data_IF_649913100418
#
_entry.id   IF_649913100418
#
_cell.length_a   1.000
_cell.length_b   1.000
_cell.length_c   1.000
_cell.angle_alpha   90.00
_cell.angle_beta   90.00
_cell.angle_gamma   90.00
#
_symmetry.space_group_name_H-M   'P 1'
#
loop_
_entity.id
_entity.type
_entity.pdbx_description
1 polymer ?
#
# COMPACT_ATOMS: atom_id res chain seq x y z
N UNK A 1 -1.01 -29.93 -19.90
CA UNK A 1 -0.50 -28.41 -19.30
C UNK A 1 -0.31 -28.91 -17.90
N UNK A 2 0.57 -28.37 -17.19
CA UNK A 2 0.91 -28.42 -15.52
C UNK A 2 0.40 -27.51 -15.27
N UNK A 3 -0.90 -27.80 -13.87
CA UNK A 3 -1.65 -26.66 -13.70
C UNK A 3 -0.76 -25.98 -12.60
N UNK A 4 -0.06 -24.47 -12.40
CA UNK A 4 0.22 -24.09 -11.47
C UNK A 4 -0.92 -23.77 -10.48
N UNK A 5 -0.76 -24.34 -9.49
CA UNK A 5 -1.80 -23.56 -8.13
C UNK A 5 -1.86 -22.75 -7.64
N UNK A 6 -3.21 -21.98 -7.54
CA UNK A 6 -3.02 -20.55 -6.45
C UNK A 6 -1.70 -20.49 -5.35
N UNK A 7 -1.20 -21.31 -5.39
CA UNK A 7 -0.13 -21.07 -4.18
C UNK A 7 1.48 -20.68 -4.79
N UNK A 8 1.48 -20.73 -6.06
CA UNK A 8 2.86 -19.89 -6.69
C UNK A 8 2.87 -18.47 -6.80
N UNK A 9 1.51 -18.10 -6.45
CA UNK A 9 1.48 -16.75 -6.86
C UNK A 9 1.31 -15.54 -5.67
N UNK A 10 1.53 -16.08 -5.00
CA UNK A 10 1.92 -15.50 -3.37
C UNK A 10 2.79 -15.49 -2.63
N UNK A 11 4.24 -16.32 -3.41
CA UNK A 11 5.34 -17.20 -2.69
C UNK A 11 6.34 -16.30 -2.99
N UNK A 12 7.11 -15.82 -2.25
CA UNK A 12 8.55 -15.04 -2.14
C UNK A 12 9.14 -15.92 -3.21
N UNK A 13 9.52 -15.51 -4.50
CA UNK A 13 10.45 -16.42 -5.55
C UNK A 13 11.75 -16.98 -4.78
N UNK A 14 11.66 -18.26 -5.23
CA UNK A 14 12.58 -19.56 -4.31
C UNK A 14 14.27 -19.19 -3.98
N UNK A 15 14.51 -18.11 -4.76
CA UNK A 15 15.64 -17.49 -5.06
C UNK A 15 16.38 -16.26 -3.95
N UNK A 16 15.16 -16.09 -2.92
CA UNK A 16 15.51 -15.33 -2.16
C UNK A 16 16.09 -15.91 -0.94
N UNK A 17 16.57 -17.53 -0.92
CA UNK A 17 16.92 -18.36 0.36
C UNK A 17 18.72 -18.54 -0.33
N UNK A 18 19.06 -17.98 -1.15
CA UNK A 18 20.65 -18.67 -1.79
C UNK A 18 21.58 -17.51 -0.95
N UNK A 19 21.00 -16.42 -0.44
CA UNK A 19 21.70 -15.41 0.18
C UNK A 19 22.28 -15.07 1.59
N UNK A 20 22.00 -16.39 1.74
CA UNK A 20 22.24 -16.48 3.69
C UNK A 20 23.61 -16.75 3.82
N UNK A 21 24.38 -16.30 3.27
CA UNK A 21 26.25 -16.32 3.63
C UNK A 21 25.96 -15.62 4.93
N UNK A 22 26.48 -16.69 6.16
CA UNK A 22 26.92 -15.91 7.26
C UNK A 22 27.28 -14.64 7.40
N UNK A 23 26.88 -13.90 7.27
CA UNK A 23 27.68 -12.40 7.86
C UNK A 23 27.06 -12.18 9.89
N UNK A 24 28.60 -12.35 10.13
CA UNK A 24 28.05 -12.44 11.73
C UNK A 24 27.77 -10.90 12.26
N UNK A 25 26.71 -10.72 13.20
CA UNK A 25 26.50 -9.67 13.26
C UNK A 25 27.11 -9.25 14.77
N UNK A 26 28.20 -8.25 13.82
CA UNK A 26 28.46 -7.09 15.11
C UNK A 26 27.48 -6.53 16.26
N UNK A 27 27.77 -6.67 17.17
CA UNK A 27 26.54 -6.30 18.47
C UNK A 27 26.24 -4.81 17.93
N UNK A 28 25.13 -4.66 18.21
CA UNK A 28 24.74 -2.99 18.85
C UNK A 28 24.42 -1.81 17.74
N UNK A 29 23.70 -1.98 16.65
CA UNK A 29 23.39 -0.41 16.34
C UNK A 29 21.97 -0.06 16.83
N UNK A 30 21.65 0.69 17.74
CA UNK A 30 20.34 0.93 17.73
C UNK A 30 19.98 2.47 17.36
N UNK A 31 19.18 2.58 16.81
CA UNK A 31 18.91 3.75 15.18
C UNK A 31 18.82 4.82 15.85
N UNK A 32 19.04 5.14 17.33
CA UNK A 32 18.40 6.40 18.30
C UNK A 32 19.55 7.70 18.38
N UNK A 33 20.99 7.69 17.14
CA UNK A 33 22.29 7.94 17.71
C UNK A 33 22.64 8.96 16.77
N UNK A 34 22.73 9.03 15.45
CA UNK A 34 23.03 9.35 14.60
C UNK A 34 22.06 10.62 14.24
N UNK A 35 22.95 11.92 14.52
CA UNK A 35 22.51 13.23 14.27
C UNK A 35 22.42 13.26 12.42
N UNK A 36 21.19 14.72 11.98
CA UNK A 36 21.30 14.98 11.02
C UNK A 36 22.35 15.10 9.84
N UNK A 37 23.29 15.94 10.57
CA UNK A 37 24.56 16.24 10.12
C UNK A 37 25.21 15.08 9.74
N UNK A 38 25.59 14.06 10.46
CA UNK A 38 25.92 12.58 10.68
C UNK A 38 25.59 11.80 8.71
N UNK A 39 24.18 11.83 9.00
CA UNK A 39 23.04 11.39 7.54
C UNK A 39 23.37 12.38 6.88
N UNK A 40 23.67 13.55 6.44
CA UNK A 40 23.54 14.45 4.99
C UNK A 40 25.11 14.09 4.28
N UNK A 41 26.53 13.70 5.37
CA UNK A 41 27.51 13.63 4.24
C UNK A 41 27.28 12.08 4.18
N UNK A 42 26.45 11.29 4.70
CA UNK A 42 26.35 9.87 3.82
C UNK A 42 25.49 9.30 2.73
N UNK A 43 24.53 10.73 2.62
CA UNK A 43 23.65 10.84 1.32
C UNK A 43 24.38 11.44 0.01
N UNK A 44 25.00 12.67 0.14
CA UNK A 44 25.59 13.38 -0.78
C UNK A 44 26.60 12.54 -1.91
N UNK A 45 26.61 12.85 -3.18
CA UNK A 45 27.67 11.73 -3.85
C UNK A 45 27.13 10.60 -4.44
N UNK A 46 27.88 9.99 -5.13
CA UNK A 46 27.81 8.30 -5.82
C UNK A 46 27.58 7.31 -4.81
N UNK A 47 26.44 6.58 -5.79
CA UNK A 47 25.88 5.34 -5.10
C UNK A 47 25.76 3.96 -6.09
N UNK A 48 26.45 3.20 -5.52
CA UNK A 48 25.78 2.14 -6.58
C UNK A 48 24.59 1.26 -6.19
N UNK A 49 23.87 1.44 -7.27
CA UNK A 49 22.78 0.95 -7.29
C UNK A 49 22.75 -0.85 -7.11
N UNK A 50 22.21 -1.22 -5.73
CA UNK A 50 22.27 -2.91 -5.69
C UNK A 50 21.05 -4.04 -6.83
N UNK A 51 19.78 -2.94 -6.20
CA UNK A 51 18.16 -3.46 -6.60
C UNK A 51 17.57 -2.50 -7.01
N UNK A 52 16.64 -2.73 -7.99
CA UNK A 52 15.65 -1.64 -8.81
C UNK A 52 14.39 -2.25 -8.56
N UNK A 53 13.44 -2.13 -7.91
CA UNK A 53 11.81 -2.01 -7.93
C UNK A 53 11.18 -1.02 -9.21
N UNK A 54 10.48 -1.24 -10.43
CA UNK A 54 9.88 -0.61 -11.12
C UNK A 54 8.78 -0.67 -11.25
N UNK A 55 7.43 0.22 -10.99
CA UNK A 55 6.61 0.33 -11.05
C UNK A 55 5.96 1.66 -12.50
N UNK A 56 4.99 1.33 -13.43
CA UNK A 56 4.59 2.37 -14.56
C UNK A 56 4.82 3.46 -14.45
N UNK A 57 5.17 4.54 -13.31
CA UNK A 57 5.13 5.70 -12.52
C UNK A 57 6.49 6.25 -11.56
N UNK A 58 6.98 4.86 -11.01
CA UNK A 58 7.74 5.10 -10.13
C UNK A 58 8.96 4.10 -10.19
N UNK A 59 10.31 4.16 -9.41
CA UNK A 59 11.41 3.32 -9.06
C UNK A 59 12.02 3.68 -7.76
N UNK A 60 11.84 1.84 -6.82
CA UNK A 60 12.82 2.27 -6.18
C UNK A 60 14.08 1.68 -5.90
N UNK A 61 15.17 2.68 -6.09
CA UNK A 61 15.97 2.16 -5.90
C UNK A 61 16.61 1.65 -4.39
N UNK A 62 17.52 0.36 -4.16
CA UNK A 62 18.43 0.14 -3.22
C UNK A 62 19.87 0.22 -3.67
N UNK A 63 20.63 0.97 -2.87
CA UNK A 63 22.10 1.92 -3.27
C UNK A 63 22.51 1.74 -1.70
N UNK A 64 23.69 1.68 -2.27
CA UNK A 64 25.26 1.50 -1.60
C UNK A 64 26.55 2.31 -1.81
N UNK A 65 26.73 2.92 -0.80
CA UNK A 65 27.91 4.34 -0.68
C UNK A 65 29.23 3.52 0.36
N UNK A 66 30.10 3.55 -0.33
CA UNK A 66 31.50 3.13 0.75
C UNK A 66 31.85 3.95 1.33
N UNK A 67 30.85 5.16 1.75
CA UNK A 67 31.10 5.86 2.70
C UNK A 67 30.13 5.89 3.78
N UNK A 68 28.49 5.55 3.62
CA UNK A 68 27.54 5.28 4.01
C UNK A 68 27.34 4.57 4.84
N UNK A 69 26.71 4.70 6.14
CA UNK A 69 26.77 3.77 7.42
C UNK A 69 25.41 3.48 7.29
N UNK A 70 24.11 3.60 6.71
CA UNK A 70 23.05 2.90 7.04
C UNK A 70 22.86 2.74 5.61
N UNK A 71 21.96 1.16 5.23
CA UNK A 71 21.52 1.34 3.68
C UNK A 71 20.45 1.91 3.42
N UNK A 72 20.19 2.54 2.26
CA UNK A 72 19.38 3.81 1.86
C UNK A 72 18.10 2.81 0.79
N UNK A 73 17.42 3.49 0.60
CA UNK A 73 16.51 3.42 -0.55
C UNK A 73 15.96 4.88 -1.37
N UNK A 74 15.81 4.76 -2.52
CA UNK A 74 15.35 5.84 -2.77
C UNK A 74 13.79 5.74 -4.02
N UNK A 75 13.57 6.65 -3.54
CA UNK A 75 11.90 6.26 -4.53
C UNK A 75 11.76 7.47 -5.28
N UNK A 76 11.93 7.47 -6.91
CA UNK A 76 11.60 8.17 -7.91
C UNK A 76 10.24 8.35 -8.67
N UNK A 77 9.95 9.26 -9.09
CA UNK A 77 9.10 9.62 -10.35
C UNK A 77 9.73 9.75 -11.28
N UNK A 78 9.14 8.73 -12.25
CA UNK A 78 9.68 8.98 -13.72
C UNK A 78 8.12 9.26 -14.66
N UNK A 79 8.69 9.58 -16.00
CA UNK A 79 7.73 9.98 -17.18
C UNK A 79 6.54 9.37 -17.45
N UNK A 80 5.72 9.27 -16.95
CA UNK A 80 4.39 7.73 -17.07
C UNK A 80 3.08 9.07 -16.79
N UNK A 81 2.08 8.99 -18.07
CA UNK A 81 0.88 9.43 -17.93
C UNK A 81 -0.65 8.65 -18.24
N UNK A 82 -1.13 8.17 -17.65
CA UNK A 82 -2.65 7.95 -17.63
C UNK A 82 -3.80 8.62 -16.56
N UNK A 83 -5.14 8.09 -16.75
CA UNK A 83 -5.90 8.35 -15.85
C UNK A 83 -5.72 8.46 -14.21
N UNK A 84 -4.74 7.45 -13.70
CA UNK A 84 -3.84 7.48 -12.64
C UNK A 84 -2.92 8.46 -12.41
N UNK A 85 -1.87 8.10 -12.93
CA UNK A 85 -0.47 9.09 -12.93
C UNK A 85 -0.45 10.38 -13.72
N UNK A 86 -0.27 11.83 -13.14
CA UNK A 86 0.69 11.97 -14.10
C UNK A 86 1.75 13.10 -13.61
N UNK A 87 2.43 12.36 -14.43
CA UNK A 87 4.02 12.43 -13.98
C UNK A 87 4.36 12.95 -15.25
N UNK A 88 4.17 13.47 -16.38
CA UNK A 88 4.78 13.56 -18.14
C UNK A 88 5.85 14.75 -17.59
N UNK A 89 6.45 15.78 -16.14
CA UNK A 89 6.93 16.78 -16.34
C UNK A 89 8.03 16.58 -14.83
N UNK A 90 8.94 17.34 -14.71
CA UNK A 90 9.89 17.05 -13.58
C UNK A 90 9.12 17.92 -12.72
N UNK A 91 8.46 19.15 -12.60
CA UNK A 91 8.04 20.03 -11.69
C UNK A 91 6.65 19.20 -10.60
N UNK A 92 5.95 18.55 -11.44
CA UNK A 92 4.96 17.63 -11.31
C UNK A 92 5.12 16.54 -10.26
N UNK A 93 6.00 15.60 -10.74
CA UNK A 93 7.09 14.66 -10.04
C UNK A 93 7.46 15.32 -8.45
N UNK A 94 8.50 16.37 -8.88
CA UNK A 94 8.85 16.73 -7.14
C UNK A 94 7.96 17.41 -6.73
N UNK A 95 6.92 17.76 -7.30
CA UNK A 95 5.66 17.99 -5.99
C UNK A 95 4.85 16.55 -5.32
N UNK A 96 4.81 15.56 -6.10
CA UNK A 96 4.26 14.12 -5.56
C UNK A 96 5.54 13.82 -4.91
N UNK A 97 7.29 14.21 -4.93
CA UNK A 97 8.37 13.41 -4.33
C UNK A 97 8.23 14.25 -2.68
N UNK A 98 7.73 15.78 -2.83
CA UNK A 98 7.47 16.41 -1.62
C UNK A 98 6.67 16.26 -0.85
N UNK A 99 5.10 15.71 -1.81
CA UNK A 99 4.42 15.59 -0.91
C UNK A 99 4.19 14.25 0.20
N UNK A 100 4.97 13.00 -0.86
CA UNK A 100 5.48 11.92 -0.03
C UNK A 100 5.65 11.80 0.97
N UNK A 101 6.99 13.09 0.77
CA UNK A 101 8.10 13.10 1.94
C UNK A 101 7.43 13.33 3.06
N UNK A 102 6.22 14.61 3.06
CA UNK A 102 6.10 15.25 4.38
C UNK A 102 4.78 14.53 4.95
N UNK A 103 3.89 13.59 3.99
CA UNK A 103 2.96 12.76 4.45
C UNK A 103 3.22 11.68 4.92
N UNK A 104 4.45 10.83 4.53
CA UNK A 104 4.66 9.75 5.26
C UNK A 104 5.80 9.55 6.51
N UNK A 105 6.37 10.69 6.58
CA UNK A 105 7.19 10.69 7.20
C UNK A 105 6.40 10.97 8.94
N UNK A 106 5.43 10.86 8.73
CA UNK A 106 4.58 11.10 9.78
C UNK A 106 3.72 9.64 10.44
N UNK A 107 3.99 8.78 9.26
CA UNK A 107 3.68 7.01 9.76
C UNK A 107 4.43 6.20 9.77
N UNK A 108 5.89 6.65 9.51
CA UNK A 108 6.58 5.94 9.86
C UNK A 108 8.07 6.83 10.26
N UNK A 109 8.32 7.27 11.30
CA UNK A 109 8.79 8.09 12.23
C UNK A 109 10.73 7.76 11.79
N UNK A 110 11.68 8.62 11.54
CA UNK A 110 12.92 7.84 11.30
C UNK A 110 12.94 6.73 9.80
N UNK A 111 12.13 7.01 9.00
CA UNK A 111 12.34 6.04 7.85
C UNK A 111 12.67 6.98 7.08
N UNK A 112 12.26 8.65 6.83
CA UNK A 112 12.00 8.90 5.84
C UNK A 112 13.08 10.05 5.73
N UNK A 113 14.07 10.28 5.39
CA UNK A 113 15.33 10.98 5.81
C UNK A 113 15.32 12.70 5.26
N UNK A 114 14.84 12.51 3.72
CA UNK A 114 14.95 13.62 3.54
C UNK A 114 14.34 13.60 1.68
N UNK A 115 14.70 14.94 0.96
CA UNK A 115 15.03 14.17 -0.73
C UNK A 115 16.41 15.21 -1.19
N UNK A 116 16.73 14.63 -2.36
CA UNK A 116 18.08 15.16 -2.78
C UNK A 116 17.64 15.00 -4.08
N UNK A 117 18.78 16.23 -4.60
CA UNK A 117 18.76 16.42 -6.20
C UNK A 117 19.43 15.14 -6.55
N UNK A 118 18.85 14.98 -8.04
CA UNK A 118 19.66 13.52 -8.75
C UNK A 118 20.46 14.29 -9.92
N UNK A 119 21.84 14.65 -10.10
CA UNK A 119 22.64 15.11 -10.93
C UNK A 119 22.96 13.89 -11.92
N UNK A 120 23.52 12.87 -11.72
CA UNK A 120 23.63 11.90 -12.70
C UNK A 120 22.76 10.44 -12.42
N UNK A 121 22.04 9.80 -13.46
CA UNK A 121 21.54 8.40 -13.66
C UNK A 121 21.92 7.97 -14.45
N UNK A 122 22.69 7.51 -14.87
CA UNK A 122 23.22 6.62 -15.67
C UNK A 122 23.39 5.15 -15.66
N UNK A 123 23.07 4.48 -17.04
CA UNK A 123 23.23 2.74 -17.49
C UNK A 123 22.55 2.61 -15.97
N UNK A 124 21.50 2.93 -15.12
CA UNK A 124 21.20 1.91 -13.83
C UNK A 124 21.96 1.46 -12.65
N UNK A 125 23.15 1.57 -12.98
CA UNK A 125 24.40 0.90 -12.42
C UNK A 125 24.77 2.09 -11.21
N UNK A 126 24.47 2.99 -11.33
CA UNK A 126 24.79 4.21 -9.73
C UNK A 126 23.82 5.76 -10.34
N UNK A 127 23.94 5.66 -9.29
CA UNK A 127 23.32 7.47 -9.19
C UNK A 127 24.21 8.23 -8.08
N UNK A 128 24.42 9.18 -8.59
CA UNK A 128 24.69 10.67 -8.17
C UNK A 128 23.99 11.72 -7.28
N UNK A 129 23.41 11.77 -5.69
CA UNK A 129 22.80 13.16 -5.38
C UNK A 129 23.76 13.57 -5.00
N UNK A 130 22.66 14.60 -5.01
CA UNK A 130 23.34 15.90 -4.39
C UNK A 130 23.19 16.33 -2.89
N UNK A 131 22.82 17.52 -2.32
CA UNK A 131 22.61 17.82 -0.91
C UNK A 131 21.39 16.95 -0.09
N UNK A 132 20.95 16.32 0.64
CA UNK A 132 19.86 16.00 1.29
C UNK A 132 19.09 16.98 1.83
N UNK A 133 17.91 17.46 1.57
CA UNK A 133 17.33 18.56 2.50
C UNK A 133 16.09 17.74 3.21
N UNK A 134 16.64 17.70 4.59
CA UNK A 134 15.78 17.03 6.08
C UNK A 134 13.98 18.25 5.46
N UNK A 135 14.28 19.42 5.27
CA UNK A 135 12.86 20.70 5.35
C UNK A 135 12.95 20.93 4.07
N UNK A 136 12.88 20.73 3.06
CA UNK A 136 12.69 20.82 1.66
C UNK A 136 11.44 21.66 1.77
N UNK A 137 11.50 22.84 1.06
CA UNK A 137 9.97 23.72 0.47
C UNK A 137 10.33 24.02 -0.99
N UNK A 138 9.07 24.12 -1.68
CA UNK A 138 9.03 24.10 -3.45
C UNK A 138 9.87 25.34 -3.59
N UNK A 139 9.89 26.35 -3.12
CA UNK A 139 11.11 27.48 -3.38
C UNK A 139 12.29 27.14 -3.36
N UNK A 140 12.59 26.24 -2.75
CA UNK A 140 14.39 25.44 -2.73
C UNK A 140 14.80 24.31 -3.90
N UNK A 141 13.72 23.95 -4.41
CA UNK A 141 14.25 23.35 -5.81
C UNK A 141 14.78 23.83 -6.56
N UNK A 142 15.75 23.05 -7.26
CA UNK A 142 16.79 23.40 -8.39
C UNK A 142 15.46 23.10 -9.51
N UNK A 143 15.58 24.35 -10.60
CA UNK A 143 14.71 24.32 -11.80
C UNK A 143 15.13 23.08 -12.49
N UNK A 144 14.35 22.41 -13.10
CA UNK A 144 14.70 21.19 -14.69
C UNK A 144 15.79 20.23 -13.88
N UNK A 145 16.30 20.07 -12.32
CA UNK A 145 16.26 19.03 -11.67
C UNK A 145 15.03 18.19 -11.17
N UNK A 146 15.76 16.28 -10.95
CA UNK A 146 14.49 15.93 -10.24
C UNK A 146 14.86 15.19 -9.41
N UNK A 147 13.89 15.52 -8.17
CA UNK A 147 14.31 14.92 -6.40
C UNK A 147 14.21 13.15 -6.46
N UNK A 148 14.90 12.49 -5.91
CA UNK A 148 14.35 11.48 -5.67
C UNK A 148 13.97 11.64 -3.81
N UNK A 149 13.10 10.76 -3.14
CA UNK A 149 12.77 10.81 -2.29
C UNK A 149 14.11 9.60 -0.93
N UNK A 150 14.51 10.43 -0.04
CA UNK A 150 15.77 9.42 0.55
C UNK A 150 14.84 8.37 1.48
N UNK A 151 15.45 7.29 1.93
CA UNK A 151 14.54 6.68 3.23
C UNK A 151 15.97 5.60 3.43
N UNK A 152 15.69 5.16 4.79
CA UNK A 152 16.29 4.19 5.16
C UNK A 152 15.67 3.23 4.90
N UNK A 153 16.26 1.62 4.31
CA UNK A 153 16.32 1.00 3.94
C UNK A 153 15.81 0.30 5.17
N UNK A 154 14.51 -0.56 5.10
CA UNK A 154 14.10 -1.29 6.30
C UNK A 154 14.25 -3.10 6.37
N UNK A 155 14.83 -3.53 7.06
CA UNK A 155 14.54 -5.30 6.85
C UNK A 155 13.61 -5.78 6.02
N UNK A 156 13.16 -6.97 5.47
CA UNK A 156 12.85 -6.87 4.30
C UNK A 156 11.42 -7.88 5.18
N UNK A 157 12.36 -9.20 6.52
CA UNK A 157 11.24 -9.61 7.74
C UNK A 157 10.48 -9.02 8.07
N UNK A 158 10.51 -7.37 8.50
CA UNK A 158 9.50 -6.98 9.16
C UNK A 158 8.24 -6.35 8.56
N UNK A 159 8.81 -6.66 7.18
CA UNK A 159 6.99 -6.28 6.46
C UNK A 159 5.72 -7.03 6.57
N UNK A 160 4.76 -6.25 6.92
CA UNK A 160 3.99 -7.52 7.39
C UNK A 160 3.13 -8.78 6.53
N UNK A 161 3.54 -8.49 5.81
CA UNK A 161 3.08 -10.07 4.35
C UNK A 161 4.22 -10.96 4.65
N UNK A 162 5.16 -10.32 4.63
CA UNK A 162 6.38 -11.30 5.05
C UNK A 162 5.95 -12.14 6.23
N UNK A 163 6.07 -11.39 7.74
CA UNK A 163 5.31 -11.94 8.89
C UNK A 163 4.16 -12.76 8.67
N UNK A 164 3.12 -12.48 8.15
CA UNK A 164 1.80 -13.56 7.72
C UNK A 164 2.61 -14.75 7.00
N UNK A 165 3.40 -14.71 5.82
CA UNK A 165 3.64 -15.67 5.57
C UNK A 165 4.30 -16.66 6.04
N UNK A 166 5.60 -16.27 7.10
CA UNK A 166 6.78 -17.24 7.74
C UNK A 166 6.15 -17.67 9.13
N UNK A 167 4.98 -17.01 9.43
CA UNK A 167 4.47 -18.19 11.00
C UNK A 167 4.49 -17.03 12.11
N UNK A 168 4.42 -15.62 11.92
CA UNK A 168 5.03 -14.54 12.74
C UNK A 168 3.89 -13.64 13.38
N UNK A 169 2.63 -13.81 12.05
CA UNK A 169 1.42 -12.71 12.55
C UNK A 169 0.53 -14.10 11.80
N UNK A 170 -0.75 -13.53 12.70
CA UNK A 170 -2.07 -14.07 11.94
C UNK A 170 -3.16 -15.04 13.26
N UNK A 171 -2.90 -14.14 14.38
CA UNK A 171 -3.46 -14.64 15.61
C UNK A 171 -4.64 -14.04 15.78
N UNK A 172 -5.46 -13.95 16.70
CA UNK A 172 -6.55 -12.96 16.80
C UNK A 172 -5.95 -11.96 17.88
N UNK A 173 -4.57 -11.65 18.56
CA UNK A 173 -4.27 -10.73 19.16
C UNK A 173 -3.46 -9.77 18.08
N UNK A 174 -2.37 -10.74 17.13
CA UNK A 174 -2.59 -9.74 16.02
C UNK A 174 -3.55 -8.92 15.35
N UNK A 175 -4.70 -9.33 15.04
CA UNK A 175 -6.02 -8.60 14.77
C UNK A 175 -6.26 -7.33 15.94
N UNK A 176 -5.88 -7.92 16.89
CA UNK A 176 -6.29 -6.86 17.74
C UNK A 176 -5.69 -5.52 17.85
N UNK A 177 -4.39 -5.63 18.08
CA UNK A 177 -2.94 -4.88 17.51
C UNK A 177 -3.11 -4.16 16.53
N UNK A 178 -3.53 -4.72 15.10
CA UNK A 178 -3.41 -3.61 13.78
C UNK A 178 -4.47 -3.30 13.67
N UNK A 179 -5.54 -3.48 14.42
CA UNK A 179 -7.10 -3.15 14.19
C UNK A 179 -7.13 -1.59 15.46
N UNK A 180 -6.64 -2.16 16.19
CA UNK A 180 -6.74 -0.56 17.44
C UNK A 180 -5.30 0.65 17.30
N UNK A 181 -4.42 -0.84 16.38
CA UNK A 181 -3.34 0.65 16.17
C UNK A 181 -3.46 1.57 14.86
N UNK A 182 -4.19 0.92 13.70
CA UNK A 182 -4.74 1.77 12.83
C UNK A 182 -5.74 2.65 13.28
N UNK A 183 -6.86 2.35 13.65
CA UNK A 183 -7.76 3.36 14.24
C UNK A 183 -7.30 5.00 14.98
N UNK A 184 -6.48 4.22 15.46
CA UNK A 184 -5.42 5.20 16.93
C UNK A 184 -5.29 6.34 14.97
N UNK A 185 -4.04 5.52 14.35
CA UNK A 185 -3.88 6.59 13.15
C UNK A 185 -4.93 7.03 12.39
N UNK A 186 -5.91 6.69 12.38
CA UNK A 186 -6.94 7.00 11.66
C UNK A 186 -7.67 8.41 12.08
N UNK A 187 -7.62 8.49 13.60
CA UNK A 187 -8.51 9.54 14.57
C UNK A 187 -7.16 10.66 14.55
N UNK A 188 -5.97 10.54 14.50
CA UNK A 188 -5.32 11.67 14.03
C UNK A 188 -5.08 12.34 12.52
N UNK A 189 -5.10 11.47 12.48
CA UNK A 189 -5.36 12.15 10.32
C UNK A 189 -5.94 13.78 10.16
N UNK A 190 -5.65 14.25 9.05
CA UNK A 190 -5.95 15.75 9.07
C UNK A 190 -7.16 15.44 8.14
N UNK A 191 -8.40 16.42 8.43
CA UNK A 191 -9.23 16.13 7.66
C UNK A 191 -9.82 16.84 6.39
N UNK A 192 -10.24 15.93 5.42
CA UNK A 192 -10.44 16.60 4.25
C UNK A 192 -10.91 17.95 3.56
N UNK A 193 -10.10 18.57 2.61
CA UNK A 193 -10.65 19.91 2.01
C UNK A 193 -12.69 19.56 1.48
N UNK A 194 -13.52 20.75 2.26
CA UNK A 194 -15.16 19.84 1.83
C UNK A 194 -15.06 19.71 0.56
N UNK A 195 -14.46 19.99 0.05
CA UNK A 195 -14.96 19.48 -2.07
C UNK A 195 -14.60 17.77 -2.03
N UNK A 196 -13.14 17.49 -1.32
CA UNK A 196 -12.90 16.33 -1.93
C UNK A 196 -13.87 14.60 -1.03
N UNK A 197 -14.69 15.02 -0.37
CA UNK A 197 -15.54 14.14 -0.08
C UNK A 197 -16.71 14.28 -0.28
N UNK A 198 -17.36 15.06 -1.45
CA UNK A 198 -18.60 14.87 -1.67
C UNK A 198 -19.12 14.05 -2.57
N UNK A 199 -20.49 13.82 -2.99
CA UNK A 199 -21.14 12.53 -3.40
C UNK A 199 -20.67 12.76 -4.97
N UNK A 200 -20.72 13.65 -5.88
CA UNK A 200 -19.94 14.13 -6.95
C UNK A 200 -18.97 13.02 -7.58
N UNK A 201 -17.57 13.92 -6.17
CA UNK A 201 -16.45 13.30 -6.57
C UNK A 201 -16.74 11.72 -5.99
N UNK A 202 -17.35 10.65 -5.00
CA UNK A 202 -17.13 9.59 -4.61
C UNK A 202 -18.08 9.38 -6.14
N UNK A 203 -18.76 9.20 -6.94
CA UNK A 203 -19.80 8.76 -7.86
C UNK A 203 -18.77 9.01 -9.52
N UNK A 204 -17.55 10.01 -9.35
CA UNK A 204 -16.98 10.11 -10.02
C UNK A 204 -15.24 8.99 -10.24
N UNK A 205 -15.11 8.80 -9.05
CA UNK A 205 -13.92 7.78 -8.65
C UNK A 205 -14.89 6.17 -8.86
N UNK A 206 -16.03 5.92 -8.40
CA UNK A 206 -16.68 5.20 -8.68
C UNK A 206 -17.20 4.53 -10.29
N UNK A 207 -17.19 5.56 -10.93
CA UNK A 207 -17.35 5.54 -12.16
C UNK A 207 -15.92 5.06 -12.98
N UNK A 208 -14.71 5.71 -12.43
CA UNK A 208 -13.22 4.72 -13.10
C UNK A 208 -13.21 3.90 -12.44
N UNK A 209 -13.27 3.48 -11.22
CA UNK A 209 -12.96 2.06 -10.69
C UNK A 209 -13.77 1.01 -11.27
N UNK A 210 -15.21 1.52 -12.05
CA UNK A 210 -16.08 0.83 -12.74
C UNK A 210 -15.37 -0.36 -14.26
N UNK A 211 -15.18 1.47 -14.91
CA UNK A 211 -14.28 1.43 -16.34
C UNK A 211 -12.84 0.32 -15.84
N UNK A 212 -12.23 0.63 -15.15
CA UNK A 212 -10.61 -0.49 -14.65
C UNK A 212 -11.07 -1.63 -14.22
N UNK A 213 -12.21 -2.00 -13.87
CA UNK A 213 -12.87 -3.25 -13.60
C UNK A 213 -13.28 -3.94 -14.67
N UNK A 214 -13.75 -3.46 -15.47
CA UNK A 214 -14.31 -3.67 -16.48
C UNK A 214 -13.11 -3.98 -17.68
N UNK A 215 -12.29 -3.42 -17.72
CA UNK A 215 -10.73 -3.26 -18.52
C UNK A 215 -10.36 -4.71 -18.26
N UNK A 216 -9.87 -4.98 -16.77
CA UNK A 216 -9.45 -5.70 -16.07
C UNK A 216 -9.72 -7.29 -16.63
N UNK A 217 -11.09 -7.55 -16.12
CA UNK A 217 -11.60 -8.66 -16.23
C UNK A 217 -12.06 -8.80 -17.67
N UNK A 218 -12.01 -7.68 -18.96
CA UNK A 218 -11.93 -8.22 -20.46
C UNK A 218 -10.19 -8.86 -20.51
N UNK A 219 -9.02 -8.33 -20.08
CA UNK A 219 -7.71 -8.98 -20.14
C UNK A 219 -7.77 -10.12 -19.41
N UNK A 220 -8.29 -10.16 -17.96
CA UNK A 220 -8.83 -11.88 -17.81
C UNK A 220 -8.94 -12.84 -18.39
N UNK A 221 -10.68 -12.30 -19.18
CA UNK A 221 -10.95 -13.28 -20.12
C UNK A 221 -10.39 -14.00 -20.99
N UNK A 222 -9.15 -12.94 -22.00
CA UNK A 222 -8.60 -13.24 -22.85
C UNK A 222 -7.35 -14.12 -22.27
N UNK A 223 -6.72 -14.22 -21.24
CA UNK A 223 -5.62 -15.28 -20.75
C UNK A 223 -6.62 -16.52 -20.49
N UNK A 224 -7.83 -16.56 -19.32
CA UNK A 224 -8.48 -17.54 -19.26
C UNK A 224 -9.68 -17.78 -19.33
N UNK A 225 -9.74 -18.34 -21.24
CA UNK A 225 -11.00 -18.41 -21.88
C UNK A 225 -11.56 -19.32 -21.91
N UNK A 226 -11.26 -20.53 -20.54
CA UNK A 226 -12.27 -20.99 -20.33
C UNK A 226 -12.75 -20.84 -19.09
N UNK A 227 -12.73 -19.74 -18.25
CA UNK A 227 -13.29 -19.29 -17.07
C UNK A 227 -14.60 -17.92 -17.04
N UNK A 228 -15.35 -18.29 -16.72
CA UNK A 228 -16.40 -17.39 -16.81
C UNK A 228 -16.30 -15.97 -15.63
N UNK A 229 -15.82 -14.75 -16.68
CA UNK A 229 -15.59 -13.52 -15.86
C UNK A 229 -17.14 -12.85 -15.64
N UNK A 230 -18.13 -13.10 -17.24
CA UNK A 230 -19.26 -11.94 -16.97
C UNK A 230 -19.99 -12.28 -15.87
N UNK A 231 -20.18 -13.29 -15.51
CA UNK A 231 -21.41 -13.44 -14.78
C UNK A 231 -20.67 -12.82 -13.28
N UNK A 232 -19.41 -12.98 -12.90
CA UNK A 232 -19.23 -11.86 -11.65
C UNK A 232 -19.00 -10.42 -11.88
N UNK A 233 -18.56 -10.27 -12.80
CA UNK A 233 -18.63 -8.94 -13.28
C UNK A 233 -20.31 -8.23 -13.04
N UNK A 234 -20.95 -9.07 -13.94
CA UNK A 234 -22.35 -8.68 -14.23
C UNK A 234 -23.18 -8.24 -12.42
N UNK A 235 -23.16 -9.60 -11.90
CA UNK A 235 -23.59 -9.55 -10.43
C UNK A 235 -22.86 -8.41 -9.92
N UNK A 236 -21.45 -8.21 -9.41
CA UNK A 236 -20.75 -7.00 -8.79
C UNK A 236 -21.08 -5.57 -8.89
N UNK A 237 -21.31 -5.20 -10.32
CA UNK A 237 -21.63 -4.10 -11.03
C UNK A 237 -22.88 -3.85 -10.55
N UNK A 238 -23.73 -4.27 -10.81
CA UNK A 238 -25.09 -3.91 -11.04
C UNK A 238 -25.52 -4.26 -9.31
N UNK A 239 -24.86 -4.91 -8.39
CA UNK A 239 -25.28 -5.08 -6.89
C UNK A 239 -25.03 -3.87 -6.44
N UNK A 240 -23.30 -3.15 -6.86
CA UNK A 240 -22.58 -1.72 -6.37
C UNK A 240 -23.21 -0.32 -6.75
N UNK A 241 -23.85 -0.74 -7.73
CA UNK A 241 -24.68 0.01 -8.89
C UNK A 241 -25.93 0.96 -7.87
N UNK A 242 -26.51 -0.31 -7.84
CA UNK A 242 -28.18 -0.08 -6.95
C UNK A 242 -28.07 0.11 -5.54
N UNK A 243 -27.04 -0.64 -4.92
CA UNK A 243 -26.67 -0.14 -3.71
C UNK A 243 -26.29 1.33 -3.51
N UNK A 244 -24.93 1.84 -4.48
CA UNK A 244 -25.06 3.00 -4.30
C UNK A 244 -26.01 3.89 -4.62
N UNK A 245 -26.62 4.11 -5.51
CA UNK A 245 -27.76 5.01 -5.51
C UNK A 245 -29.21 4.71 -4.61
N UNK A 246 -29.13 3.39 -3.58
CA UNK A 246 -30.68 3.08 -2.97
C UNK A 246 -29.79 3.50 -1.56
N UNK A 247 -28.52 3.74 -1.21
CA UNK A 247 -27.96 4.04 0.22
C UNK A 247 -27.33 5.68 -0.08
N UNK A 248 -27.43 6.50 -1.04
CA UNK A 248 -26.82 7.56 -1.37
C UNK A 248 -26.92 8.80 -0.52
N UNK A 249 -27.78 8.76 1.06
CA UNK A 249 -27.79 9.30 2.38
C UNK A 249 -26.44 8.82 2.96
N UNK A 250 -26.36 7.31 2.97
CA UNK A 250 -25.70 7.09 4.08
C UNK A 250 -23.95 7.31 3.77
N UNK A 251 -24.00 7.44 2.30
CA UNK A 251 -22.06 8.23 1.60
C UNK A 251 -22.74 9.32 2.21
N UNK A 252 -23.33 10.37 2.14
CA UNK A 252 -23.46 11.73 2.40
C UNK A 252 -23.32 12.13 3.33
N UNK A 253 -23.27 11.09 4.93
CA UNK A 253 -23.49 11.15 6.04
C UNK A 253 -21.77 11.14 6.37
N UNK A 254 -21.15 10.07 5.98
CA UNK A 254 -19.98 10.10 5.14
C UNK A 254 -18.97 10.72 5.01
N UNK A 255 -19.46 12.13 4.78
CA UNK A 255 -18.71 13.38 4.08
C UNK A 255 -17.67 13.52 4.82
N UNK A 256 -18.74 13.94 6.27
CA UNK A 256 -17.76 14.71 7.42
C UNK A 256 -16.30 13.77 7.73
N UNK A 257 -16.50 12.18 7.52
CA UNK A 257 -15.40 11.32 8.22
C UNK A 257 -14.48 11.34 7.14
N UNK A 258 -14.33 12.20 6.24
CA UNK A 258 -13.13 12.22 4.60
C UNK A 258 -12.30 12.64 5.30
N UNK A 259 -10.87 11.99 5.35
CA UNK A 259 -9.23 12.08 5.93
C UNK A 259 -8.25 11.97 4.91
N UNK A 260 -7.59 12.94 5.09
CA UNK A 260 -5.97 11.95 4.23
C UNK A 260 -5.72 11.36 4.94
N UNK A 261 -6.03 9.76 4.31
CA UNK A 261 -5.88 8.57 4.78
C UNK A 261 -4.57 8.06 3.50
N UNK A 262 -3.75 6.64 4.26
CA UNK A 262 -2.88 6.30 3.79
C UNK A 262 -3.21 5.78 1.54
N UNK A 263 -4.59 5.29 1.71
CA UNK A 263 -5.03 5.38 0.61
C UNK A 263 -4.46 4.06 -0.37
N UNK A 264 -4.03 3.77 -0.11
CA UNK A 264 -3.15 2.37 -0.33
C UNK A 264 -2.61 1.47 0.86
N UNK A 265 -3.86 1.37 2.07
CA UNK A 265 -3.37 0.81 3.12
C UNK A 265 -3.19 -1.28 2.98
N UNK A 266 -2.27 -1.69 3.09
CA UNK A 266 -2.37 -3.16 2.27
C UNK A 266 -0.92 -3.89 3.40
N UNK A 267 -1.25 -4.76 3.16
CA UNK A 267 0.12 -5.84 4.24
C UNK A 267 1.13 -5.58 3.48
N UNK A 268 1.72 -5.29 2.37
CA UNK A 268 2.98 -4.93 1.84
C UNK A 268 3.80 -3.19 1.68
N UNK A 269 2.67 -2.22 2.46
CA UNK A 269 2.63 -1.00 2.79
C UNK A 269 3.03 -0.78 4.18
N UNK A 270 2.56 -2.30 5.20
CA UNK A 270 2.92 -2.25 6.65
C UNK A 270 4.02 -2.79 6.68
N UNK A 271 4.65 -2.33 8.39
CA UNK A 271 6.56 -2.72 8.53
C UNK A 271 5.86 -2.73 10.39
N UNK A 272 6.23 -4.44 10.61
CA UNK A 272 6.65 -4.26 12.77
C UNK A 272 7.97 -4.34 13.12
N UNK A 273 8.41 -3.29 14.07
CA UNK A 273 9.46 -2.78 14.30
C UNK A 273 9.48 -3.18 15.38
N UNK A 274 10.24 -3.55 16.61
CA UNK A 274 10.64 -3.68 18.20
C UNK A 274 11.49 -2.78 18.73
N UNK A 275 11.11 -2.20 19.44
CA UNK A 275 11.96 -1.21 20.39
C UNK A 275 12.38 -1.59 21.36
N UNK A 276 13.95 -1.81 21.51
CA UNK A 276 14.12 -2.34 22.69
C UNK A 276 13.88 -0.99 23.74
N UNK A 277 13.78 -0.85 25.04
CA UNK A 277 14.39 -2.46 25.89
C UNK A 277 12.69 -3.65 26.24
N UNK A 278 11.26 -2.56 26.09
CA UNK A 278 9.97 -3.30 25.91
C UNK A 278 10.02 -4.17 25.26
N UNK A 279 10.74 -4.24 23.65
CA UNK A 279 10.12 -5.06 22.92
C UNK A 279 8.42 -4.67 22.66
N UNK A 280 8.06 -3.53 22.18
CA UNK A 280 6.99 -2.67 22.02
C UNK A 280 7.22 -3.21 20.61
N UNK A 281 6.42 -3.58 20.43
CA UNK A 281 6.26 -3.95 18.74
C UNK A 281 5.01 -2.86 18.09
N UNK A 282 5.68 -1.73 17.19
CA UNK A 282 4.87 -0.68 16.41
C UNK A 282 4.98 -1.08 14.99
N UNK A 283 3.87 -0.24 14.18
CA UNK A 283 3.36 -1.16 13.62
C UNK A 283 4.15 0.86 12.76
N UNK A 284 4.43 0.80 11.22
CA UNK A 284 5.00 1.94 10.66
C UNK A 284 4.12 1.34 9.19
N UNK A 285 3.22 2.63 8.75
CA UNK A 285 2.57 2.83 7.16
C UNK A 285 3.86 3.29 6.61
N UNK A 286 3.87 2.62 5.00
CA UNK A 286 5.02 3.49 4.00
C UNK A 286 4.19 3.55 2.83
N UNK A 287 4.62 4.09 1.92
CA UNK A 287 4.25 3.96 0.38
C UNK A 287 3.00 4.63 0.69
N UNK A 288 2.20 5.77 1.23
CA UNK A 288 1.03 6.23 1.51
C UNK A 288 0.87 7.14 0.01
N UNK A 289 -0.34 7.15 -0.82
CA UNK A 289 -0.33 7.53 -1.77
C UNK A 289 -0.26 9.13 -1.69
N UNK A 290 0.94 9.54 -2.71
CA UNK A 290 1.24 10.74 -2.79
C UNK A 290 1.00 11.60 -3.80
N UNK A 291 -0.14 11.34 -4.57
CA UNK A 291 -0.19 11.81 -6.09
C UNK A 291 -1.60 11.74 -5.90
N UNK A 292 -2.64 13.02 -6.98
CA UNK A 292 -3.81 13.35 -6.98
C UNK A 292 -4.52 13.13 -5.60
N UNK A 293 -4.72 14.03 -4.68
CA UNK A 293 -5.24 14.23 -3.56
C UNK A 293 -7.09 13.65 -3.48
N UNK A 294 -7.69 13.31 -4.48
CA UNK A 294 -8.61 12.75 -4.56
C UNK A 294 -8.70 11.50 -3.72
N UNK A 295 -7.22 10.16 -4.20
CA UNK A 295 -7.50 9.22 -4.34
C UNK A 295 -7.27 8.76 -2.71
N UNK A 296 -6.35 9.82 -2.33
CA UNK A 296 -6.25 9.61 -0.73
C UNK A 296 -6.69 10.47 0.46
N UNK A 297 -7.79 11.48 -0.04
CA UNK A 297 -8.96 11.96 0.96
C UNK A 297 -9.76 11.23 0.85
N UNK A 298 -10.43 10.08 1.32
CA UNK A 298 -11.23 8.97 1.61
C UNK A 298 -11.91 8.71 3.09
N UNK A 299 -13.04 8.06 3.03
CA UNK A 299 -13.37 7.52 3.89
C UNK A 299 -12.16 6.58 4.70
N UNK A 300 -12.08 6.78 5.97
CA UNK A 300 -11.41 5.72 6.65
C UNK A 300 -12.12 4.14 6.52
N UNK A 301 -13.15 4.35 6.86
CA UNK A 301 -13.83 3.24 6.07
C UNK A 301 -13.65 2.42 4.92
N UNK A 302 -13.21 3.12 4.00
CA UNK A 302 -12.88 3.06 2.83
C UNK A 302 -11.35 2.41 2.79
N UNK A 303 -10.25 2.86 3.54
CA UNK A 303 -8.84 2.76 3.29
C UNK A 303 -8.77 1.50 4.63
N UNK A 304 -9.39 1.43 6.02
CA UNK A 304 -8.96 0.08 6.43
C UNK A 304 -9.61 -1.23 5.67
N UNK A 305 -11.23 -0.95 4.65
CA UNK A 305 -10.94 -2.06 3.99
C UNK A 305 -10.34 -2.66 3.04
N UNK A 306 -9.50 -1.99 2.54
CA UNK A 306 -8.35 -2.02 1.88
C UNK A 306 -7.34 -3.16 2.35
N UNK A 307 -7.41 -2.58 3.82
CA UNK A 307 -6.34 -4.25 5.02
C UNK A 307 -7.06 -4.92 4.58
N UNK A 308 -8.34 -5.04 5.39
CA UNK A 308 -9.30 -6.36 5.77
C UNK A 308 -9.13 -6.94 4.56
N UNK A 309 -9.40 -6.39 3.19
CA UNK A 309 -9.57 -8.17 2.47
C UNK A 309 -8.19 -8.61 1.91
N UNK A 310 -7.19 -7.63 1.61
CA UNK A 310 -5.73 -7.72 1.82
C UNK A 310 -5.21 -8.86 2.53
N UNK A 311 -5.21 -8.54 3.91
CA UNK A 311 -5.83 -9.23 5.52
C UNK A 311 -5.92 -10.82 4.97
N UNK A 312 -7.55 -11.09 4.16
CA UNK A 312 -8.04 -11.90 3.78
C UNK A 312 -7.75 -13.22 2.95
N UNK A 313 -7.00 -12.00 2.27
CA UNK A 313 -6.30 -12.53 0.59
C UNK A 313 -5.09 -13.72 1.29
N UNK A 314 -3.94 -12.49 2.07
CA UNK A 314 -2.67 -13.43 2.83
C UNK A 314 -3.22 -14.64 3.21
N UNK A 315 -4.13 -14.26 4.10
CA UNK A 315 -4.36 -15.36 5.42
C UNK A 315 -4.78 -16.30 4.81
N UNK A 316 -5.93 -16.37 3.52
CA UNK A 316 -6.15 -17.63 3.10
C UNK A 316 -5.27 -18.25 1.88
N UNK A 317 -4.46 -17.72 1.34
CA UNK A 317 -3.43 -18.13 0.49
C UNK A 317 -2.36 -19.18 1.54
N UNK A 318 -1.84 -18.28 2.77
CA UNK A 318 -1.24 -19.23 3.71
C UNK A 318 -2.14 -20.60 4.12
N UNK A 319 -3.10 -19.97 4.41
CA UNK A 319 -3.70 -21.32 4.86
C UNK A 319 -3.66 -23.06 3.83
N UNK A 320 -3.85 -22.27 2.38
CA UNK A 320 -4.32 -22.87 1.20
C UNK A 320 -2.90 -23.98 1.04
N UNK A 321 -2.03 -23.16 1.83
CA UNK A 321 -0.45 -23.59 2.02
C UNK A 321 -0.04 -24.88 2.86
N UNK A 322 -0.74 -25.21 3.94
CA UNK A 322 -0.73 -26.36 4.71
C UNK A 322 -0.28 -25.61 6.21
N UNK A 323 -0.69 -24.38 6.06
CA UNK A 323 -0.21 -23.55 7.36
C UNK A 323 -1.64 -23.88 8.41
N UNK A 324 -1.20 -23.93 9.44
CA UNK A 324 -2.19 -23.91 10.57
C UNK A 324 -2.71 -22.36 10.92
N UNK A 325 -3.93 -22.68 11.10
CA UNK A 325 -4.18 -20.71 11.58
C UNK A 325 -5.39 -21.39 12.68
N UNK A 326 -4.96 -20.51 14.20
CA UNK A 326 -5.80 -20.89 15.00
C UNK A 326 -7.54 -21.16 14.74
N UNK A 327 -7.82 -19.86 13.72
CA UNK A 327 -9.13 -19.48 13.30
C UNK A 327 -9.43 -19.13 11.86
N UNK A 328 -10.43 -19.52 11.26
CA UNK A 328 -10.57 -19.27 9.77
C UNK A 328 -9.51 -17.95 9.57
N UNK A 329 -9.50 -17.84 8.10
CA UNK A 329 -8.86 -15.97 7.81
C UNK A 329 -10.24 -15.19 7.38
N UNK A 330 -11.39 -15.52 7.53
CA UNK A 330 -12.90 -15.15 7.67
C UNK A 330 -13.31 -14.66 9.05
N UNK A 331 -12.85 -15.60 9.92
CA UNK A 331 -13.06 -15.25 11.71
C UNK A 331 -11.82 -13.99 11.97
N UNK A 332 -10.71 -14.11 11.58
CA UNK A 332 -9.49 -13.29 12.05
C UNK A 332 -9.86 -11.92 11.35
N UNK A 333 -10.24 -11.76 10.12
CA UNK A 333 -10.29 -10.54 9.12
C UNK A 333 -11.92 -10.11 9.86
N UNK A 334 -12.60 -10.90 10.63
CA UNK A 334 -14.17 -10.39 10.81
C UNK A 334 -13.79 -9.78 12.66
N UNK A 335 -12.71 -10.57 13.29
CA UNK A 335 -12.31 -9.73 14.25
C UNK A 335 -11.90 -8.17 14.64
N UNK A 336 -10.84 -8.44 13.00
CA UNK A 336 -9.93 -7.42 12.70
C UNK A 336 -11.10 -6.19 12.81
N UNK A 337 -12.26 -6.29 11.58
CA UNK A 337 -12.86 -5.14 11.37
C UNK A 337 -14.00 -5.08 12.60
N UNK A 338 -13.93 -5.80 13.93
CA UNK A 338 -15.00 -5.51 15.00
C UNK A 338 -14.32 -4.67 16.11
N UNK A 339 -13.09 -4.67 15.76
CA UNK A 339 -11.83 -4.42 16.96
C UNK A 339 -11.43 -2.71 16.61
N UNK A 340 -11.46 -2.98 14.90
CA UNK A 340 -11.11 -1.18 14.22
C UNK A 340 -12.54 -0.41 14.16
N UNK A 341 -13.61 -0.99 14.52
CA UNK A 341 -15.31 -0.29 14.53
C UNK A 341 -15.19 0.19 15.61
N UNK A 342 -15.18 -0.33 16.76
CA UNK A 342 -14.83 -0.79 18.07
C UNK A 342 -14.18 0.88 18.75
N UNK A 343 -13.14 0.79 18.34
CA UNK A 343 -11.82 1.53 18.45
C UNK A 343 -12.19 2.49 17.96
N UNK A 344 -12.37 2.81 16.82
CA UNK A 344 -12.91 4.04 16.01
C UNK A 344 -14.12 4.96 16.32
N UNK A 345 -14.93 4.02 17.13
CA UNK A 345 -16.23 4.76 17.95
C UNK A 345 -17.32 5.07 16.43
N UNK A 346 -17.03 4.29 15.35
CA UNK A 346 -18.11 4.44 14.59
C UNK A 346 -18.98 3.39 14.32
N UNK A 347 -20.58 3.47 14.17
CA UNK A 347 -21.41 2.80 13.84
C UNK A 347 -21.99 2.21 12.53
N UNK A 348 -21.40 2.55 11.54
CA UNK A 348 -22.03 2.22 10.38
C UNK A 348 -21.65 1.02 9.36
N UNK A 349 -21.98 -0.26 10.10
CA UNK A 349 -21.63 -1.56 9.73
C UNK A 349 -22.09 -1.38 8.20
N UNK A 350 -23.36 -0.50 7.92
CA UNK A 350 -24.14 -0.72 6.41
C UNK A 350 -23.27 -0.33 5.24
N UNK A 351 -21.81 -0.03 5.54
CA UNK A 351 -21.14 0.52 4.39
C UNK A 351 -20.08 -0.69 4.25
N UNK A 352 -19.79 -1.98 5.01
CA UNK A 352 -18.72 -2.45 5.08
C UNK A 352 -18.53 -3.58 3.99
N UNK A 353 -19.63 -4.06 3.35
CA UNK A 353 -19.49 -5.05 2.52
C UNK A 353 -19.35 -4.33 1.34
N UNK A 354 -19.85 -3.07 0.96
CA UNK A 354 -19.46 -2.07 0.06
C UNK A 354 -18.18 -1.90 -0.63
N UNK A 355 -17.26 -1.37 0.92
CA UNK A 355 -16.15 -0.58 0.72
C UNK A 355 -15.65 -2.14 0.69
N UNK A 356 -15.51 -3.11 0.68
CA UNK A 356 -14.55 -4.47 0.93
C UNK A 356 -14.54 -4.80 -0.65
N UNK A 357 -16.21 -4.77 -1.15
CA UNK A 357 -16.16 -4.98 -2.39
C UNK A 357 -15.77 -4.31 -3.44
N UNK A 358 -15.77 -2.90 -3.17
CA UNK A 358 -15.24 -2.14 -4.07
C UNK A 358 -13.44 -2.07 -4.03
N UNK A 359 -12.92 -1.92 -3.06
CA UNK A 359 -11.25 -2.15 -3.06
C UNK A 359 -10.59 -3.60 -3.30
N UNK A 360 -11.39 -4.66 -3.30
CA UNK A 360 -11.45 -5.69 -3.86
C UNK A 360 -11.08 -5.77 -5.43
N UNK A 361 -12.03 -5.20 -5.84
CA UNK A 361 -11.95 -4.29 -7.31
C UNK A 361 -11.40 -3.59 -7.57
N UNK A 362 -10.93 -3.03 -6.75
CA UNK A 362 -9.63 -2.30 -7.18
C UNK A 362 -8.26 -3.26 -7.01
N UNK A 363 -8.45 -3.70 -6.21
CA UNK A 363 -6.83 -5.22 -6.04
C UNK A 363 -6.83 -6.21 -7.51
N UNK A 364 -8.30 -6.48 -7.84
CA UNK A 364 -8.69 -7.02 -9.01
C UNK A 364 -7.81 -6.19 -10.33
N UNK A 365 -7.97 -5.17 -10.77
CA UNK A 365 -7.26 -4.24 -11.74
C UNK A 365 -5.92 -3.24 -11.51
N UNK A 366 -5.83 -3.43 -10.08
CA UNK A 366 -4.32 -2.82 -9.72
C UNK A 366 -3.43 -4.50 -10.66
N UNK A 367 -3.69 -5.34 -9.91
CA UNK A 367 -2.80 -6.53 -10.43
C UNK A 367 -2.78 -7.04 -11.54
N UNK A 368 -4.28 -7.01 -12.78
CA UNK A 368 -4.13 -7.15 -13.67
C UNK A 368 -3.45 -6.46 -14.77
N UNK A 369 -3.78 -5.18 -14.55
CA UNK A 369 -3.51 -4.46 -15.45
C UNK A 369 -2.51 -3.72 -15.39
N UNK A 370 -1.69 -3.35 -14.26
CA UNK A 370 -0.46 -2.75 -13.93
C UNK A 370 1.12 -3.22 -13.15
N UNK A 371 0.18 -4.29 -12.79
CA UNK A 371 1.24 -5.01 -11.98
C UNK A 371 1.78 -6.48 -12.28
N UNK A 372 0.91 -6.96 -13.41
CA UNK A 372 0.89 -8.43 -14.10
C UNK A 372 1.05 -9.58 -13.05
N UNK A 373 -0.34 -8.84 -12.09
CA UNK A 373 -0.05 -10.24 -11.13
C UNK A 373 -1.73 -10.81 -11.49
N UNK A 374 -1.68 -11.94 -12.57
CA UNK A 374 -3.16 -12.08 -12.80
C UNK A 374 -3.70 -13.01 -12.15
N UNK A 375 -2.45 -13.54 -11.22
CA UNK A 375 -3.60 -14.79 -10.02
C UNK A 375 -4.05 -14.14 -8.81
N UNK A 376 -3.08 -12.97 -8.25
CA UNK A 376 -3.83 -12.58 -6.93
C UNK A 376 -4.53 -11.47 -7.87
N UNK A 377 -4.98 -11.22 -8.91
CA UNK A 377 -6.33 -10.79 -9.50
C UNK A 377 -7.63 -11.64 -9.17
N UNK A 378 -7.58 -12.85 -9.54
CA UNK A 378 -8.35 -14.21 -9.85
C UNK A 378 -8.48 -14.36 -7.76
N UNK A 379 -8.03 -13.84 -7.12
CA UNK A 379 -7.87 -13.82 -5.40
C UNK A 379 -8.49 -13.00 -4.98
N UNK A 380 -8.31 -11.93 -5.77
CA UNK A 380 -9.25 -10.50 -5.43
C UNK A 380 -10.57 -10.59 -5.90
N UNK A 381 -10.66 -10.99 -7.24
CA UNK A 381 -11.74 -11.43 -7.85
C UNK A 381 -12.48 -12.20 -6.63
N UNK A 382 -12.23 -13.10 -6.09
CA UNK A 382 -13.13 -13.64 -5.15
C UNK A 382 -13.44 -13.53 -4.27
N UNK A 383 -12.41 -12.71 -3.75
CA UNK A 383 -12.74 -11.81 -2.50
C UNK A 383 -13.82 -10.99 -3.13
N UNK A 384 -14.04 -10.32 -4.04
CA UNK A 384 -15.66 -8.86 -4.55
C UNK A 384 -16.62 -10.24 -4.93
N UNK A 385 -16.33 -11.19 -5.17
CA UNK A 385 -17.98 -12.44 -5.62
C UNK A 385 -18.32 -12.33 -3.97
N UNK A 386 -17.31 -12.65 -2.93
CA UNK A 386 -17.69 -12.86 -1.52
C UNK A 386 -18.37 -11.79 -0.91
N UNK A 387 -18.23 -10.70 -0.67
CA UNK A 387 -18.49 -9.39 0.13
C UNK A 387 -19.75 -9.11 -1.09
N UNK A 388 -19.59 -8.97 -2.66
CA UNK A 388 -21.25 -8.91 -3.49
C UNK A 388 -22.02 -9.47 -2.70
N UNK A 389 -21.87 -10.95 -2.14
CA UNK A 389 -22.59 -11.85 -2.32
C UNK A 389 -23.55 -11.67 -0.96
N UNK A 390 -22.68 -10.90 0.40
CA UNK A 390 -23.02 -10.52 1.29
C UNK A 390 -23.81 -9.73 1.41
N UNK A 391 -23.20 -8.11 0.94
CA UNK A 391 -23.87 -7.01 0.63
C UNK A 391 -25.13 -7.06 -0.32
N UNK A 392 -25.02 -7.75 -1.12
CA UNK A 392 -26.51 -8.05 -2.00
C UNK A 392 -27.84 -8.59 -0.83
N UNK A 393 -27.29 -9.76 -0.17
CA UNK A 393 -28.34 -10.75 0.99
C UNK A 393 -28.48 -9.28 2.27
N UNK A 394 -28.33 -8.27 2.24
CA UNK A 394 -28.19 -7.15 3.05
C UNK A 394 -29.32 -6.51 2.69
N UNK A 395 -29.36 -6.46 1.62
CA UNK A 395 -30.75 -5.29 1.35
C UNK A 395 -31.82 -6.02 -0.01
N UNK A 396 -31.55 -7.51 -0.10
CA UNK A 396 -32.57 -8.28 -0.52
C UNK A 396 -33.58 -8.49 0.42
#
# INVERSE_FOLDING_TARGET
>A
MRSTSLSEQFAIPPNAESFFGSANMHPHFTANHLLPQDIQGHVQGRHTITHTLRSQATLILFVESQDAIIPLCLKLWHAFENDIYVTSDIDTCNSYTLNGFAFNRRHAPGVYLGIAPIYHFQDQQSIELGELLTHPQPDQLEKGVLYALVMKRLPQNWRLDHQIHRGNFGTREDMRFLATTIAHMHQNLEHAPPHLGQLNILQKKWNLNKSFFQEAIAQLQHLFPEHDFATPQHMILDTMDTYFHNHSAHFQQRQVFTRRCHGDLKVNNLWLTHTPPHQTQHLLALDCIDFKDEFAHIDPMSDIAMLAMDLEAHLTAVRQHGRLLDDTPEQLVDLFWQNYLHSAETELQSLTEFYLTEKAMIQVYMCALFEHRYYSSLAYLHSAEKHEHRLRKSFS
#
